data_IF_487414005061
#
_entry.id   IF_487414005061
#
_cell.length_a   1.000
_cell.length_b   1.000
_cell.length_c   1.000
_cell.angle_alpha   90.00
_cell.angle_beta   90.00
_cell.angle_gamma   90.00
#
_symmetry.space_group_name_H-M   'P 1'
#
loop_
_entity.id
_entity.type
_entity.pdbx_description
1 polymer ?
#
# COMPACT_ATOMS: atom_id res chain seq x y z
N UNK A 1 -14.69 -3.18 16.13
CA UNK A 1 -13.82 -4.44 15.60
C UNK A 1 -13.82 -4.15 13.79
N UNK A 2 -14.71 -3.21 13.12
CA UNK A 2 -14.80 -2.86 11.61
C UNK A 2 -15.28 -4.04 10.87
N UNK A 3 -15.18 -4.04 9.98
CA UNK A 3 -15.99 -4.90 8.80
C UNK A 3 -15.78 -4.60 7.49
N UNK A 4 -15.64 -5.66 6.49
CA UNK A 4 -15.46 -5.66 4.78
C UNK A 4 -16.78 -5.56 4.17
N UNK A 5 -17.40 -5.36 3.24
CA UNK A 5 -18.30 -5.85 2.35
C UNK A 5 -18.02 -5.84 1.12
N UNK A 6 -17.79 -7.03 0.23
CA UNK A 6 -17.77 -7.16 -0.86
C UNK A 6 -19.00 -7.01 -2.22
N UNK A 7 -19.00 -6.23 -2.89
CA UNK A 7 -20.27 -5.73 -3.93
C UNK A 7 -19.45 -6.41 -5.52
N UNK A 8 -20.31 -7.34 -5.93
CA UNK A 8 -20.42 -7.50 -7.67
C UNK A 8 -21.63 -7.01 -8.64
N UNK A 9 -20.99 -6.38 -10.06
CA UNK A 9 -21.80 -6.21 -10.57
C UNK A 9 -22.26 -6.92 -11.19
N UNK A 10 -23.97 -7.46 -11.03
CA UNK A 10 -24.79 -8.48 -12.24
C UNK A 10 -25.15 -7.61 -13.40
N UNK A 11 -24.91 -6.89 -13.56
CA UNK A 11 -25.30 -6.46 -15.00
C UNK A 11 -26.15 -5.36 -15.10
N UNK A 12 -26.94 -4.80 -13.85
CA UNK A 12 -27.97 -3.95 -13.39
C UNK A 12 -27.62 -2.98 -12.59
N UNK A 13 -26.90 -4.01 -11.20
CA UNK A 13 -26.88 -3.17 -9.97
C UNK A 13 -25.51 -3.73 -9.27
N UNK A 14 -25.24 -3.29 -8.23
CA UNK A 14 -24.07 -3.80 -7.34
C UNK A 14 -24.58 -4.58 -6.22
N UNK A 15 -24.38 -5.88 -6.20
CA UNK A 15 -24.95 -6.84 -5.09
C UNK A 15 -24.40 -7.53 -4.14
N UNK A 16 -24.51 -7.32 -2.83
CA UNK A 16 -23.91 -7.85 -1.92
C UNK A 16 -23.37 -9.38 -1.98
N UNK A 17 -21.84 -9.57 -2.60
CA UNK A 17 -21.59 -10.94 -2.19
C UNK A 17 -21.15 -11.40 -0.94
N UNK A 18 -22.23 -12.25 -0.62
CA UNK A 18 -22.11 -12.74 0.59
C UNK A 18 -22.10 -12.19 1.42
N UNK A 19 -21.91 -12.06 3.41
CA UNK A 19 -22.07 -11.91 4.25
C UNK A 19 -20.59 -10.98 4.32
N UNK A 20 -21.39 -9.95 5.26
CA UNK A 20 -20.37 -9.40 6.35
C UNK A 20 -19.08 -9.75 6.36
N UNK A 21 -17.54 -9.75 6.38
CA UNK A 21 -16.62 -9.97 6.85
C UNK A 21 -15.91 -9.05 8.16
N UNK A 22 -16.49 -9.75 9.25
CA UNK A 22 -16.22 -8.93 10.80
C UNK A 22 -14.90 -8.61 11.20
N UNK A 23 -14.40 -7.60 11.63
CA UNK A 23 -13.28 -7.69 12.50
C UNK A 23 -13.68 -8.70 14.57
N UNK A 24 -12.53 -9.31 14.53
CA UNK A 24 -13.04 -10.35 15.91
C UNK A 24 -12.93 -9.91 17.25
N UNK A 25 -12.36 -8.83 17.39
CA UNK A 25 -12.98 -8.08 18.86
C UNK A 25 -13.09 -5.82 18.50
N UNK A 26 -13.07 -5.44 19.90
CA UNK A 26 -13.40 -4.12 19.42
C UNK A 26 -11.92 -3.44 19.32
N UNK A 27 -11.84 -2.07 18.23
CA UNK A 27 -10.60 -1.33 17.79
C UNK A 27 -9.90 -2.39 16.97
N UNK A 28 -10.11 -3.53 16.52
CA UNK A 28 -9.19 -3.93 15.62
C UNK A 28 -8.48 -3.30 14.16
N UNK A 29 -9.80 -2.39 14.31
CA UNK A 29 -9.58 -1.58 12.99
C UNK A 29 -9.49 -2.78 11.73
N UNK A 30 -10.14 -4.01 11.52
CA UNK A 30 -10.17 -4.57 10.30
C UNK A 30 -11.29 -3.77 9.13
N UNK A 31 -10.68 -3.99 8.29
CA UNK A 31 -10.72 -3.44 6.80
C UNK A 31 -10.16 -2.04 6.67
N UNK A 32 -8.99 -1.51 7.43
CA UNK A 32 -8.59 -0.70 7.07
C UNK A 32 -7.60 -0.34 6.40
N UNK A 33 -7.35 -1.42 5.75
CA UNK A 33 -6.89 -2.02 4.74
C UNK A 33 -6.99 -2.62 4.00
N UNK A 34 -7.45 -3.13 2.57
CA UNK A 34 -8.29 -4.33 1.69
C UNK A 34 -7.30 -4.41 -0.03
N UNK A 35 -7.45 -5.34 0.22
CA UNK A 35 -7.18 -6.20 -1.17
C UNK A 35 -7.70 -6.68 -2.03
N UNK A 36 -8.22 -6.72 -3.25
CA UNK A 36 -8.77 -8.30 -4.29
C UNK A 36 -7.95 -8.52 -5.03
N UNK A 37 -7.94 -9.97 -5.57
CA UNK A 37 -7.62 -10.27 -6.50
C UNK A 37 -8.32 -9.58 -7.87
N UNK A 38 -7.50 -9.88 -9.28
CA UNK A 38 -8.13 -9.30 -10.28
C UNK A 38 -9.88 -9.55 -10.42
N UNK A 39 -10.16 -10.95 -10.53
CA UNK A 39 -11.14 -11.64 -10.50
C UNK A 39 -12.47 -11.26 -9.72
N UNK A 40 -11.74 -10.62 -8.48
CA UNK A 40 -12.93 -10.74 -7.33
C UNK A 40 -12.67 -11.72 -6.44
N UNK A 41 -12.20 -12.72 -6.78
CA UNK A 41 -12.36 -13.98 -6.02
C UNK A 41 -11.25 -14.14 -4.68
N UNK A 42 -10.53 -13.21 -4.43
CA UNK A 42 -9.80 -13.13 -2.90
C UNK A 42 -10.06 -12.07 -2.46
N UNK A 43 -9.83 -11.67 -1.32
CA UNK A 43 -9.65 -10.50 -0.67
C UNK A 43 -9.15 -10.80 0.56
N UNK A 44 -7.51 -10.14 0.96
CA UNK A 44 -6.62 -9.67 1.85
C UNK A 44 -7.14 -8.73 2.79
N UNK A 45 -7.78 -8.75 3.99
CA UNK A 45 -7.59 -7.64 4.72
C UNK A 45 -7.14 -7.15 6.07
N UNK A 46 -6.57 -6.13 6.24
CA UNK A 46 -5.97 -6.44 7.23
C UNK A 46 -6.51 -5.26 8.68
N UNK A 47 -6.30 -5.67 9.90
CA UNK A 47 -6.62 -5.14 10.91
C UNK A 47 -5.60 -4.88 12.10
N UNK A 48 -5.01 -3.54 11.47
CA UNK A 48 -3.66 -3.47 12.13
C UNK A 48 -3.41 -3.19 13.57
N UNK A 49 -4.53 -3.19 14.48
CA UNK A 49 -4.54 -3.02 15.78
C UNK A 49 -4.79 -4.31 16.45
N UNK A 50 -5.11 -5.21 15.78
CA UNK A 50 -5.50 -6.24 15.99
C UNK A 50 -4.91 -6.99 17.36
N UNK A 51 -5.19 -7.53 18.53
CA UNK A 51 -4.20 -7.95 19.66
C UNK A 51 -4.49 -9.71 19.63
N UNK A 52 -3.31 -10.04 19.28
CA UNK A 52 -2.94 -11.91 19.05
C UNK A 52 -2.08 -12.28 19.93
N UNK A 53 -1.87 -13.26 19.73
CA UNK A 53 -0.55 -14.06 20.82
C UNK A 53 1.06 -13.13 20.36
N UNK A 54 1.17 -12.30 19.94
CA UNK A 54 2.19 -11.60 19.74
C UNK A 54 2.34 -10.64 20.22
N UNK A 55 1.07 -9.92 20.91
CA UNK A 55 0.87 -8.89 21.84
C UNK A 55 0.15 -7.57 21.25
N UNK A 56 -0.38 -7.20 22.08
CA UNK A 56 -1.52 -5.68 22.31
C UNK A 56 -0.87 -5.05 20.42
N UNK A 57 -2.13 -4.57 19.88
CA UNK A 57 -1.67 -4.07 18.38
C UNK A 57 -0.68 -4.66 17.30
N UNK A 58 -0.25 -6.26 17.52
CA UNK A 58 0.52 -6.80 17.28
C UNK A 58 0.35 -6.32 15.57
N UNK A 59 -1.14 -6.60 15.18
CA UNK A 59 -2.03 -6.75 13.84
C UNK A 59 -2.31 -8.05 13.40
N UNK A 60 -2.90 -8.17 12.16
CA UNK A 60 -3.28 -9.01 11.79
C UNK A 60 -3.26 -8.77 10.20
N UNK A 61 -3.28 -9.55 9.07
CA UNK A 61 -4.09 -10.40 7.77
C UNK A 61 -4.99 -11.45 8.16
N UNK A 62 -5.93 -11.50 7.36
CA UNK A 62 -7.05 -12.24 6.70
C UNK A 62 -7.18 -12.13 5.62
N UNK A 63 -7.13 -13.72 4.74
CA UNK A 63 -7.54 -13.65 3.06
C UNK A 63 -8.76 -14.94 3.76
N UNK A 64 -10.00 -14.43 2.09
CA UNK A 64 -10.79 -15.16 2.58
C UNK A 64 -10.76 -15.26 0.87
N UNK A 65 -11.76 -16.52 0.29
CA UNK A 65 -11.69 -16.90 -1.28
C UNK A 65 -13.17 -17.07 -1.33
N UNK A 66 -13.81 -16.60 -2.03
CA UNK A 66 -14.92 -17.25 -2.67
C UNK A 66 -15.16 -18.72 -3.15
N UNK A 67 -16.16 -19.41 -2.41
CA UNK A 67 -16.37 -21.03 -2.72
C UNK A 67 -17.48 -21.11 -3.90
N UNK A 68 -18.05 -19.85 -4.50
CA UNK A 68 -19.38 -19.88 -5.36
C UNK A 68 -20.45 -19.09 -4.37
N UNK A 69 -20.75 -19.38 -2.85
CA UNK A 69 -21.33 -19.23 -2.25
C UNK A 69 -21.47 -18.46 -0.75
N UNK A 70 -20.32 -18.52 -0.33
CA UNK A 70 -19.69 -17.88 0.33
C UNK A 70 -18.57 -17.42 0.60
N UNK A 71 -17.76 -16.20 1.64
CA UNK A 71 -16.61 -15.97 2.05
C UNK A 71 -15.65 -16.65 2.68
N UNK A 72 -14.83 -17.73 2.24
CA UNK A 72 -14.33 -18.59 3.53
C UNK A 72 -12.95 -18.21 3.75
N UNK A 73 -12.54 -18.56 4.94
CA UNK A 73 -11.10 -18.00 5.47
C UNK A 73 -9.81 -18.97 4.25
N UNK A 74 -9.09 -18.40 4.29
CA UNK A 74 -7.90 -19.05 2.93
C UNK A 74 -6.67 -19.19 3.66
N UNK A 75 -6.37 -20.02 4.33
CA UNK A 75 -5.43 -20.35 5.45
C UNK A 75 -5.86 -20.13 6.69
N UNK A 76 -4.82 -19.98 7.89
CA UNK A 76 -4.67 -19.13 8.99
C UNK A 76 -4.49 -18.14 9.25
N UNK A 77 -5.03 -17.01 10.08
CA UNK A 77 -4.46 -15.60 10.48
C UNK A 77 -3.28 -15.51 10.07
N UNK A 78 -2.35 -14.25 9.53
CA UNK A 78 -1.14 -14.00 9.34
C UNK A 78 -1.13 -12.65 10.74
N UNK A 79 -0.16 -13.19 11.11
CA UNK A 79 0.13 -12.76 12.73
C UNK A 79 0.73 -11.07 12.30
N UNK A 80 0.63 -10.36 12.99
CA UNK A 80 2.24 -9.03 13.09
C UNK A 80 3.00 -10.27 14.34
N UNK A 81 4.48 -9.74 14.43
CA UNK A 81 5.49 -10.83 15.03
C UNK A 81 5.72 -10.53 15.85
N UNK A 82 5.28 -8.91 16.46
CA UNK A 82 5.73 -8.14 18.04
C UNK A 82 4.29 -7.41 18.21
N UNK A 83 4.57 -6.95 19.61
CA UNK A 83 3.38 -5.84 19.92
C UNK A 83 3.51 -4.56 19.40
N UNK A 84 2.46 -3.68 19.13
CA UNK A 84 2.77 -2.29 18.07
C UNK A 84 3.61 -2.32 17.12
N UNK A 85 3.87 -3.59 16.75
CA UNK A 85 4.02 -3.87 14.85
C UNK A 85 3.52 -3.26 13.62
N UNK A 86 2.16 -3.09 14.04
CA UNK A 86 0.84 -2.69 13.80
C UNK A 86 0.75 -3.45 12.35
N UNK A 87 1.10 -5.02 12.04
CA UNK A 87 1.17 -5.79 11.08
C UNK A 87 -0.45 -5.65 10.19
N UNK A 88 -0.33 -5.25 8.59
CA UNK A 88 -1.83 -5.57 8.09
C UNK A 88 -1.96 -3.99 8.28
N UNK A 89 -1.79 -2.84 8.70
CA UNK A 89 -1.67 -1.76 8.37
C UNK A 89 -1.66 -1.23 6.70
N UNK A 90 -0.74 -1.93 5.51
CA UNK A 90 -1.13 -2.34 4.32
C UNK A 90 -0.82 -3.62 3.77
N UNK A 91 -1.70 -3.52 2.67
CA UNK A 91 -1.92 -4.99 2.07
C UNK A 91 -2.19 -5.02 0.64
N UNK A 92 -1.17 -5.85 -0.07
CA UNK A 92 -1.46 -6.29 -1.52
C UNK A 92 -1.55 -7.12 -2.32
N UNK A 93 -2.18 -7.48 -2.88
CA UNK A 93 -2.75 -8.86 -3.37
C UNK A 93 -1.84 -8.91 -5.23
N UNK A 94 -1.38 -10.08 -5.43
CA UNK A 94 -1.12 -10.06 -6.77
C UNK A 94 -2.69 -10.79 -7.34
N UNK A 95 -2.62 -10.54 -8.92
CA UNK A 95 -3.75 -10.49 -9.67
C UNK A 95 -4.90 -11.82 -9.21
N UNK A 96 -4.12 -12.51 -9.10
CA UNK A 96 -4.33 -14.51 -8.70
C UNK A 96 -4.84 -14.86 -7.67
N UNK A 97 -4.40 -13.77 -6.78
CA UNK A 97 -4.39 -13.38 -5.03
C UNK A 97 -3.80 -14.41 -3.91
N UNK A 98 -2.71 -15.09 -5.12
CA UNK A 98 -2.03 -16.01 -4.79
C UNK A 98 -0.71 -15.53 -4.44
N UNK A 99 -0.34 -14.57 -4.58
CA UNK A 99 0.57 -13.67 -3.51
C UNK A 99 0.25 -12.36 -2.75
N UNK A 100 0.58 -12.25 -1.43
CA UNK A 100 0.15 -11.21 -0.38
C UNK A 100 1.01 -10.69 0.11
N UNK A 101 1.63 -8.87 -0.26
CA UNK A 101 2.77 -8.12 0.33
C UNK A 101 1.77 -7.52 1.76
N UNK A 102 2.10 -7.95 2.71
CA UNK A 102 2.11 -7.00 4.82
C UNK A 102 2.88 -6.11 4.75
N UNK A 103 2.26 -4.94 4.95
CA UNK A 103 3.23 -3.79 5.96
C UNK A 103 3.22 -3.74 7.51
N UNK A 104 4.00 -3.68 8.19
CA UNK A 104 3.95 -3.58 9.05
C UNK A 104 4.77 -2.36 9.55
N UNK A 105 4.32 -1.29 9.73
CA UNK A 105 5.42 0.34 9.75
C UNK A 105 5.83 0.48 10.98
N UNK A 106 5.27 0.08 12.15
CA UNK A 106 5.91 0.17 13.47
C UNK A 106 6.97 -1.19 13.60
N UNK A 107 6.94 -2.14 12.89
CA UNK A 107 7.87 -3.39 13.18
C UNK A 107 9.52 -2.65 13.59
N UNK A 108 10.01 -2.87 15.03
CA UNK A 108 11.09 -2.57 14.76
C UNK A 108 12.50 -3.39 14.95
N UNK A 109 12.42 -4.02 13.34
CA UNK A 109 13.48 -4.85 12.93
C UNK A 109 15.14 -4.36 12.86
N UNK A 110 15.58 -4.62 11.70
CA UNK A 110 16.72 -4.83 11.73
C UNK A 110 17.03 -2.99 11.24
N UNK A 111 16.31 -2.35 11.41
CA UNK A 111 16.27 -0.86 10.67
C UNK A 111 16.36 -0.17 12.39
N UNK A 112 16.02 -1.03 13.31
CA UNK A 112 15.60 -0.10 14.88
C UNK A 112 14.48 0.39 14.94
N UNK A 113 14.10 0.74 16.19
CA UNK A 113 12.85 1.05 16.35
C UNK A 113 11.94 1.83 15.37
N UNK A 114 10.89 1.34 15.13
CA UNK A 114 9.74 1.70 14.33
C UNK A 114 9.89 1.94 12.74
N UNK A 115 10.99 1.49 12.02
CA UNK A 115 11.62 1.34 11.15
C UNK A 115 10.91 0.81 10.10
N UNK A 116 10.19 -0.07 10.90
CA UNK A 116 8.80 -0.70 9.66
C UNK A 116 9.52 -2.03 8.72
N UNK A 117 8.67 -2.87 8.22
CA UNK A 117 8.85 -3.58 7.67
C UNK A 117 7.86 -4.18 6.35
N UNK A 118 8.05 -5.59 5.51
CA UNK A 118 7.31 -5.59 4.74
C UNK A 118 7.43 -7.16 4.36
N UNK A 119 6.63 -7.77 4.62
CA UNK A 119 6.61 -9.32 5.02
C UNK A 119 5.90 -9.46 3.35
N UNK A 120 6.41 -10.69 2.42
CA UNK A 120 5.56 -11.10 1.43
C UNK A 120 5.28 -12.75 1.71
N UNK A 121 4.23 -13.03 1.05
CA UNK A 121 3.66 -14.90 1.25
C UNK A 121 2.96 -15.16 -0.20
N UNK A 122 3.28 -16.29 -0.39
CA UNK A 122 2.55 -17.14 -0.98
C UNK A 122 1.79 -18.27 -0.52
N UNK A 123 0.52 -18.36 -1.62
CA UNK A 123 0.23 -19.42 -1.33
C UNK A 123 0.22 -20.76 -1.51
N UNK A 124 0.47 -21.45 -1.05
CA UNK A 124 0.96 -23.19 -1.62
C UNK A 124 0.10 -24.20 -1.70
N UNK A 125 -1.22 -23.49 -1.93
CA UNK A 125 -2.54 -24.75 -2.12
C UNK A 125 -2.83 -24.85 -0.54
N UNK A 126 -2.49 -24.61 0.75
CA UNK A 126 -3.35 -24.93 1.93
C UNK A 126 -2.87 -24.41 2.99
N UNK A 127 -1.52 -23.01 3.31
CA UNK A 127 -1.11 -22.43 4.06
C UNK A 127 -0.55 -20.96 3.10
N UNK A 128 -0.24 -19.61 3.97
CA UNK A 128 0.50 -18.88 3.27
C UNK A 128 1.86 -19.03 3.92
N UNK A 129 3.18 -19.33 2.96
CA UNK A 129 4.01 -19.39 3.46
C UNK A 129 5.23 -18.36 3.07
N UNK A 130 5.48 -17.91 3.83
CA UNK A 130 6.38 -16.65 3.48
C UNK A 130 7.51 -16.73 2.49
N UNK A 131 7.54 -15.56 1.53
CA UNK A 131 8.06 -15.82 0.62
C UNK A 131 9.60 -14.96 0.75
N UNK A 132 10.54 -15.51 1.19
CA UNK A 132 12.24 -14.83 1.47
C UNK A 132 12.08 -14.33 2.34
N UNK A 133 13.01 -12.99 2.76
CA UNK A 133 13.64 -12.68 4.19
C UNK A 133 12.87 -11.16 4.01
N UNK A 134 12.25 -10.95 5.49
CA UNK A 134 11.45 -9.52 5.89
C UNK A 134 12.38 -8.41 4.77
N UNK A 135 11.53 -7.45 4.19
CA UNK A 135 12.00 -6.45 3.64
C UNK A 135 12.24 -4.98 4.60
N UNK A 136 13.29 -5.33 5.45
CA UNK A 136 13.20 -4.03 6.87
C UNK A 136 13.28 -2.40 5.96
N UNK A 137 12.95 -1.99 7.03
CA UNK A 137 13.30 -0.47 7.00
C UNK A 137 14.70 -0.25 7.45
N UNK A 138 15.15 0.77 6.82
CA UNK A 138 16.67 1.11 6.89
C UNK A 138 17.10 1.71 7.94
N UNK A 139 16.43 2.81 8.76
CA UNK A 139 16.47 3.83 10.04
C UNK A 139 15.60 3.57 10.95
N UNK A 140 15.92 4.04 12.07
CA UNK A 140 14.42 3.86 12.97
C UNK A 140 13.61 5.23 13.00
N UNK A 141 12.56 4.73 12.49
CA UNK A 141 11.46 5.45 12.62
C UNK A 141 10.84 5.96 11.06
N UNK A 142 11.54 5.10 9.98
CA UNK A 142 11.35 5.45 8.39
C UNK A 142 9.80 4.83 8.26
N UNK A 143 9.05 4.12 9.11
CA UNK A 143 7.89 3.34 8.97
C UNK A 143 7.67 2.58 7.84
N UNK A 144 8.49 2.02 7.14
CA UNK A 144 8.92 1.66 6.17
C UNK A 144 7.60 0.32 5.65
N UNK A 145 6.55 0.06 4.82
CA UNK A 145 5.53 -0.85 4.30
C UNK A 145 4.05 0.10 5.41
N UNK A 146 4.34 1.19 5.64
CA UNK A 146 3.28 2.12 6.09
C UNK A 146 1.97 1.97 4.49
N UNK A 147 3.02 1.85 3.32
CA UNK A 147 2.19 1.52 1.77
C UNK A 147 2.80 0.35 1.14
N UNK A 148 1.77 -0.30 0.52
CA UNK A 148 2.64 -1.66 -0.52
C UNK A 148 1.47 -1.39 -1.62
N UNK A 149 2.60 -2.12 -2.82
CA UNK A 149 2.09 -2.50 -4.01
C UNK A 149 2.77 -3.41 -4.72
N UNK A 150 1.86 -4.70 -5.10
CA UNK A 150 2.63 -5.40 -6.09
C UNK A 150 2.21 -5.26 -7.44
N UNK A 151 2.92 -5.77 -8.08
CA UNK A 151 2.90 -6.11 -9.56
C UNK A 151 1.32 -7.37 -9.73
N UNK A 152 1.49 -7.44 -10.86
CA UNK A 152 0.02 -8.31 -11.50
C UNK A 152 0.64 -9.82 -10.93
N UNK A 153 1.96 -9.89 -11.22
CA UNK A 153 2.36 -11.51 -11.09
C UNK A 153 2.81 -11.78 -9.96
N UNK A 154 3.24 -10.48 -8.48
CA UNK A 154 3.36 -10.78 -7.57
C UNK A 154 5.03 -10.72 -7.05
N UNK A 155 5.75 -10.45 -8.61
CA UNK A 155 7.15 -10.38 -8.70
C UNK A 155 7.97 -9.11 -8.57
N UNK A 156 7.22 -7.87 -8.52
CA UNK A 156 7.75 -6.75 -7.95
C UNK A 156 6.69 -6.05 -6.72
N UNK A 157 7.20 -5.54 -5.89
CA UNK A 157 6.92 -4.78 -4.87
C UNK A 157 7.66 -3.34 -5.00
N UNK A 158 6.68 -2.00 -4.43
CA UNK A 158 6.86 -0.84 -4.40
C UNK A 158 6.40 -0.78 -3.10
N UNK A 159 7.42 -0.28 -1.95
CA UNK A 159 7.47 -0.22 -0.03
C UNK A 159 8.02 1.43 0.01
N UNK A 160 6.52 1.72 0.61
CA UNK A 160 6.70 3.31 1.20
C UNK A 160 7.29 3.77 2.56
N UNK A 161 8.22 4.32 2.83
CA UNK A 161 8.90 4.92 3.79
C UNK A 161 8.81 6.41 4.18
N UNK A 162 7.59 6.85 4.69
CA UNK A 162 7.13 8.27 4.14
C UNK A 162 8.01 8.81 5.65
N UNK A 163 8.74 8.51 6.52
CA UNK A 163 9.37 8.81 7.44
C UNK A 163 11.50 9.05 7.49
N UNK A 164 11.56 8.43 6.40
CA UNK A 164 12.49 8.40 6.04
C UNK A 164 13.75 9.53 5.62
N UNK A 165 14.84 10.22 6.36
CA UNK A 165 15.29 10.93 6.12
C UNK A 165 16.55 11.41 4.92
N UNK A 166 16.40 10.22 3.93
CA UNK A 166 17.49 10.31 2.72
C UNK A 166 17.65 11.52 2.04
N UNK A 167 16.24 12.24 2.01
CA UNK A 167 16.87 13.65 1.36
C UNK A 167 16.32 14.90 1.98
N UNK A 168 16.45 14.62 3.56
CA UNK A 168 16.17 15.37 5.06
C UNK A 168 15.28 15.01 5.45
N UNK A 169 14.93 15.66 7.26
CA UNK A 169 14.31 14.52 8.00
C UNK A 169 12.54 14.81 7.25
N UNK A 170 12.17 13.66 7.35
CA UNK A 170 10.73 13.12 6.04
C UNK A 170 10.33 13.38 5.44
N UNK A 171 11.55 13.50 4.46
CA UNK A 171 11.56 13.51 3.08
C UNK A 171 10.67 12.45 2.05
N UNK A 172 11.24 11.34 2.99
CA UNK A 172 10.32 10.28 2.79
C UNK A 172 10.55 9.61 1.59
N UNK A 173 10.94 8.29 1.12
CA UNK A 173 11.22 7.22 0.43
C UNK A 173 10.28 6.01 -0.83
N UNK A 174 10.60 5.60 -1.40
CA UNK A 174 10.04 4.89 -2.05
C UNK A 174 11.00 3.73 -2.77
N UNK A 175 11.07 2.32 -2.04
CA UNK A 175 12.00 1.61 -2.65
C UNK A 175 11.17 0.37 -3.71
N UNK A 176 11.98 -0.14 -4.13
CA UNK A 176 11.35 -1.25 -5.50
C UNK A 176 11.91 -2.77 -5.56
N UNK A 177 11.25 -3.37 -5.69
CA UNK A 177 12.33 -4.96 -4.94
C UNK A 177 11.81 -5.45 -6.32
N UNK A 178 12.54 -6.85 -6.93
CA UNK A 178 11.95 -7.69 -7.29
C UNK A 178 12.35 -9.12 -7.03
N UNK A 179 11.68 -9.79 -7.09
CA UNK A 179 11.68 -11.59 -6.51
C UNK A 179 12.64 -12.18 -7.82
N UNK A 180 13.78 -12.44 -7.38
CA UNK A 180 15.10 -13.01 -8.58
C UNK A 180 14.44 -14.87 -8.39
N UNK A 181 13.78 -15.22 -7.47
CA UNK A 181 13.40 -16.34 -7.19
C UNK A 181 14.02 -17.14 -6.38
N UNK A 182 14.72 -16.19 -5.48
CA UNK A 182 15.41 -16.82 -4.10
C UNK A 182 15.36 -15.97 -3.32
N UNK A 183 15.38 -14.45 -3.41
CA UNK A 183 15.30 -13.23 -2.50
C UNK A 183 14.46 -11.98 -3.00
N UNK A 184 14.27 -11.15 -2.86
CA UNK A 184 13.84 -9.80 -2.70
C UNK A 184 15.14 -9.22 -3.03
N UNK A 185 15.43 -8.83 -4.36
CA UNK A 185 16.65 -7.94 -4.72
C UNK A 185 16.10 -6.45 -4.83
N UNK A 186 16.52 -5.47 -4.50
CA UNK A 186 16.49 -4.09 -4.73
C UNK A 186 16.67 -3.59 -5.87
N UNK A 187 15.27 -3.07 -6.84
CA UNK A 187 15.45 -2.66 -8.42
C UNK A 187 15.95 -1.12 -8.37
N UNK A 188 16.97 -0.75 -8.78
CA UNK A 188 17.46 0.18 -8.76
C UNK A 188 17.87 1.68 -7.26
N UNK A 189 17.83 2.36 -7.38
CA UNK A 189 18.40 3.55 -6.31
C UNK A 189 16.89 3.56 -5.67
N UNK A 190 16.66 4.24 -4.03
CA UNK A 190 15.90 4.59 -4.11
C UNK A 190 15.15 5.80 -4.35
N UNK A 191 14.01 5.74 -4.34
CA UNK A 191 13.21 7.16 -4.98
C UNK A 191 12.64 8.33 -3.70
N UNK A 192 13.76 8.98 -3.70
CA UNK A 192 13.76 9.96 -2.41
C UNK A 192 12.33 11.29 -2.64
N UNK A 193 12.26 11.36 -1.63
CA UNK A 193 11.11 12.94 -1.40
C UNK A 193 12.32 14.15 -1.74
N UNK A 194 11.25 14.80 -2.30
CA UNK A 194 12.13 16.25 -2.74
C UNK A 194 12.83 17.12 -1.96
N UNK A 195 12.51 17.46 -1.07
CA UNK A 195 12.48 18.25 0.10
C UNK A 195 11.93 17.67 1.43
N UNK A 196 13.10 18.13 2.68
CA UNK A 196 12.60 17.50 3.85
C UNK A 196 10.79 18.37 4.13
N UNK A 197 10.03 17.12 5.16
CA UNK A 197 8.44 17.30 5.39
C UNK A 197 7.73 16.94 4.39
N UNK A 198 8.00 16.48 3.28
CA UNK A 198 7.36 16.27 1.78
C UNK A 198 6.49 14.76 2.26
N UNK A 199 6.96 14.03 3.11
CA UNK A 199 6.57 12.34 2.98
C UNK A 199 6.16 11.36 1.86
N UNK A 200 7.17 11.62 1.10
CA UNK A 200 7.18 11.19 -0.09
C UNK A 200 6.98 9.41 0.34
N UNK A 201 6.32 8.75 -0.64
CA UNK A 201 5.99 7.40 -0.07
C UNK A 201 4.82 7.19 0.78
N UNK A 202 3.95 8.30 1.27
CA UNK A 202 2.87 7.77 2.41
C UNK A 202 1.71 7.33 1.72
N UNK A 203 1.83 7.23 0.06
CA UNK A 203 0.89 6.24 -1.00
C UNK A 203 1.97 5.76 -2.17
N UNK A 204 1.77 4.41 -2.57
CA UNK A 204 2.17 4.23 -4.23
C UNK A 204 1.95 3.20 -4.27
N UNK A 205 1.48 2.96 -5.90
CA UNK A 205 1.02 2.38 -6.22
C UNK A 205 1.45 2.10 -7.99
N UNK A 206 1.38 0.76 -8.05
CA UNK A 206 2.50 0.20 -8.93
C UNK A 206 1.54 -0.10 -10.35
N UNK A 207 1.78 -0.37 -11.26
CA UNK A 207 1.24 -0.78 -12.45
C UNK A 207 1.61 -2.36 -12.66
N UNK A 208 0.69 -2.98 -13.34
CA UNK A 208 0.38 -4.51 -13.35
C UNK A 208 1.83 -5.25 -14.10
N UNK A 209 2.56 -4.64 -14.58
CA UNK A 209 4.33 -5.16 -15.03
C UNK A 209 5.05 -4.66 -14.04
N UNK A 210 4.88 -4.00 -12.75
CA UNK A 210 5.85 -3.19 -12.01
C UNK A 210 6.82 -1.89 -12.60
N UNK A 211 6.75 -1.56 -13.91
CA UNK A 211 7.55 -1.06 -14.42
C UNK A 211 7.11 0.60 -14.45
N UNK A 212 6.06 1.10 -13.47
CA UNK A 212 5.72 2.07 -13.57
C UNK A 212 5.21 2.36 -12.02
N UNK A 213 5.46 3.46 -11.12
CA UNK A 213 4.98 3.64 -10.06
C UNK A 213 4.60 5.11 -9.75
N UNK A 214 3.71 5.05 -9.15
CA UNK A 214 3.28 6.39 -8.40
C UNK A 214 3.03 6.59 -7.19
N UNK A 215 4.07 8.20 -6.92
CA UNK A 215 4.16 7.99 -5.60
C UNK A 215 3.62 9.46 -5.06
N UNK A 216 3.06 9.30 -4.04
CA UNK A 216 2.40 10.39 -3.43
C UNK A 216 3.06 11.09 -2.27
N UNK A 217 3.26 12.39 -1.89
CA UNK A 217 4.14 13.18 -1.18
C UNK A 217 3.27 14.29 -0.54
N UNK A 218 1.94 14.03 0.09
CA UNK A 218 0.80 14.82 0.31
C UNK A 218 1.22 15.84 1.06
N UNK A 219 2.56 16.49 1.88
CA UNK A 219 3.22 17.16 2.23
C UNK A 219 3.81 18.23 1.68
N UNK A 220 4.52 18.01 0.47
CA UNK A 220 5.08 18.47 -0.56
C UNK A 220 4.53 20.10 -0.31
N UNK A 221 5.21 21.05 -0.20
CA UNK A 221 4.45 22.64 -0.31
C UNK A 221 4.79 23.01 -1.99
N UNK A 222 5.34 22.44 -3.50
CA UNK A 222 5.52 23.13 -4.39
C UNK A 222 4.44 24.59 -4.64
N UNK A 223 2.89 24.27 -4.14
CA UNK A 223 1.90 25.02 -4.66
C UNK A 223 1.20 25.55 -3.08
N UNK A 224 2.15 25.67 -2.23
CA UNK A 224 1.17 26.21 -1.07
C UNK A 224 1.60 25.45 0.43
N UNK A 225 1.64 25.22 1.25
CA UNK A 225 1.91 24.05 2.51
C UNK A 225 1.41 23.76 2.42
N UNK A 226 1.20 22.30 2.32
CA UNK A 226 1.04 20.79 1.92
C UNK A 226 0.00 21.04 0.90
N UNK A 227 0.14 21.21 0.06
CA UNK A 227 -0.58 21.16 -1.14
C UNK A 227 -0.61 19.82 -1.56
N UNK A 228 0.86 19.13 -1.47
CA UNK A 228 0.98 17.99 -1.67
C UNK A 228 0.65 17.63 -3.68
N UNK A 229 1.77 16.79 -4.05
CA UNK A 229 1.62 16.20 -4.82
C UNK A 229 2.31 14.36 -5.51
N UNK A 230 1.77 14.29 -6.50
CA UNK A 230 2.46 12.60 -6.75
C UNK A 230 3.16 13.09 -8.19
N UNK A 231 4.58 12.17 -8.02
CA UNK A 231 5.66 12.37 -8.96
C UNK A 231 5.27 10.63 -9.80
N UNK A 232 5.83 10.54 -10.85
CA UNK A 232 4.97 9.05 -11.30
C UNK A 232 6.38 8.87 -12.12
N UNK A 233 7.00 7.43 -11.71
CA UNK A 233 8.40 7.06 -12.25
C UNK A 233 8.16 6.02 -13.35
N UNK A 234 9.13 5.61 -14.52
CA UNK A 234 9.13 4.38 -15.56
C UNK A 234 10.34 4.06 -15.03
N UNK A 235 10.31 2.66 -15.03
CA UNK A 235 11.82 1.50 -14.78
C UNK A 235 12.26 1.56 -16.07
N UNK A 236 13.85 2.04 -16.86
CA UNK A 236 14.13 1.69 -17.98
C UNK A 236 14.49 0.65 -18.51
N UNK A 237 14.94 -0.02 -17.63
CA UNK A 237 15.75 -1.45 -17.12
C UNK A 237 16.59 -1.28 -16.36
N UNK A 238 17.53 0.08 -16.33
CA UNK A 238 18.49 -0.11 -15.16
C UNK A 238 18.40 1.22 -14.12
N UNK A 239 17.40 2.15 -14.10
CA UNK A 239 17.15 3.39 -13.13
C UNK A 239 15.50 3.46 -13.50
N UNK A 240 15.24 4.35 -12.36
CA UNK A 240 13.87 4.38 -12.65
C UNK A 240 13.82 5.99 -12.83
N UNK A 241 13.19 6.35 -14.08
CA UNK A 241 13.01 7.63 -14.68
C UNK A 241 11.64 8.53 -14.49
N UNK A 242 11.62 9.82 -13.76
CA UNK A 242 10.91 10.77 -13.72
C UNK A 242 10.40 10.67 -14.73
N UNK A 243 8.43 10.85 -15.33
CA UNK A 243 8.17 10.85 -16.41
C UNK A 243 7.35 12.11 -16.54
N UNK A 244 6.96 12.68 -17.54
CA UNK A 244 5.83 13.60 -16.62
C UNK A 244 6.67 14.91 -16.01
N UNK A 245 5.32 15.90 -15.36
CA UNK A 245 5.73 16.75 -14.96
C UNK A 245 5.16 16.55 -13.38
N UNK A 246 5.66 16.64 -12.30
CA UNK A 246 5.05 16.81 -10.94
C UNK A 246 3.79 16.98 -11.10
N UNK A 247 3.10 16.18 -10.45
CA UNK A 247 1.47 16.38 -10.27
C UNK A 247 0.63 17.46 -9.11
N UNK A 248 1.24 18.44 -8.95
CA UNK A 248 1.09 19.16 -7.85
C UNK A 248 -1.08 19.09 -7.56
N UNK A 249 -0.94 19.69 -5.92
CA UNK A 249 -2.17 20.15 -5.36
C UNK A 249 -2.65 21.46 -5.64
N UNK A 250 -3.90 21.67 -5.64
CA UNK A 250 -3.98 23.20 -6.63
C UNK A 250 -3.86 24.29 -5.58
N UNK A 251 -3.82 23.82 -3.79
CA UNK A 251 -3.76 24.84 -3.41
C UNK A 251 -3.52 24.63 -1.93
N UNK A 252 -3.04 25.39 -0.66
CA UNK A 252 -2.40 24.96 0.10
C UNK A 252 -3.20 23.94 0.96
N UNK A 253 -2.71 23.10 1.88
CA UNK A 253 -3.52 22.18 3.03
C UNK A 253 -4.54 20.96 1.98
N UNK A 254 -4.52 21.21 1.03
CA UNK A 254 -5.35 20.47 -0.11
C UNK A 254 -4.76 18.86 0.04
N UNK A 255 -3.34 18.21 0.49
CA UNK A 255 -2.91 17.02 0.80
C UNK A 255 -3.15 16.22 -0.92
N UNK A 256 -3.05 16.57 -1.84
CA UNK A 256 -3.37 15.84 -2.80
C UNK A 256 -1.96 14.70 -3.09
N UNK A 257 -2.31 13.54 -3.47
CA UNK A 257 -1.39 12.75 -3.42
C UNK A 257 -1.36 11.91 -2.22
N UNK A 258 -2.30 12.22 -1.20
CA UNK A 258 -2.54 11.15 0.36
C UNK A 258 -3.36 10.13 -0.32
N UNK A 259 -4.02 10.11 -1.73
CA UNK A 259 -4.52 8.81 -2.11
C UNK A 259 -4.18 8.54 -3.12
N UNK A 260 -3.75 7.21 -3.95
CA UNK A 260 -3.36 7.37 -5.44
C UNK A 260 -3.91 5.89 -5.97
N UNK A 261 -4.57 5.49 -7.06
CA UNK A 261 -4.85 4.31 -7.56
C UNK A 261 -4.41 4.87 -8.84
N UNK A 262 -3.01 3.76 -9.48
CA UNK A 262 -2.41 3.69 -11.14
C UNK A 262 -3.12 2.88 -11.62
N UNK A 263 -3.38 3.15 -12.70
CA UNK A 263 -4.01 1.63 -13.80
C UNK A 263 -3.25 0.58 -14.02
N UNK A 264 -3.66 -0.28 -14.35
CA UNK A 264 -2.33 -1.69 -14.66
C UNK A 264 -1.27 -1.43 -15.78
N UNK A 265 -2.07 -0.71 -16.63
CA UNK A 265 -1.29 -0.42 -17.57
C UNK A 265 -0.23 1.32 -17.76
N UNK A 266 -0.42 1.53 -16.37
CA UNK A 266 0.53 2.58 -16.13
C UNK A 266 0.30 3.40 -16.83
N UNK A 267 -1.04 3.85 -17.77
CA UNK A 267 -1.04 5.37 -18.19
C UNK A 267 -2.76 6.25 -17.32
N UNK A 268 -2.99 5.26 -16.84
CA UNK A 268 -3.95 6.73 -15.96
C UNK A 268 -3.97 6.12 -14.11
N UNK A 269 -3.76 7.70 -14.13
CA UNK A 269 -3.43 7.81 -12.25
C UNK A 269 -4.82 8.72 -11.96
N UNK A 270 -5.08 7.74 -10.79
CA UNK A 270 -6.25 8.35 -9.76
C UNK A 270 -6.06 9.41 -8.26
N UNK A 271 -5.68 10.67 -8.27
CA UNK A 271 -5.09 11.20 -7.04
C UNK A 271 -6.01 12.26 -6.26
N UNK A 272 -6.43 11.68 -5.13
CA UNK A 272 -7.11 12.17 -4.27
C UNK A 272 -6.39 13.04 -3.42
N UNK A 273 -7.03 14.38 -2.95
CA UNK A 273 -6.67 15.33 -2.27
C UNK A 273 -8.16 15.61 -1.31
N UNK A 274 -7.85 15.22 0.05
CA UNK A 274 -8.61 14.80 0.75
C UNK A 274 -9.07 16.25 1.19
N UNK A 275 -8.06 17.51 1.79
CA UNK A 275 -8.92 18.15 2.14
C UNK A 275 -9.15 19.35 1.15
N UNK A 276 -8.95 19.43 0.07
CA UNK A 276 -9.55 20.29 -1.02
C UNK A 276 -10.80 21.11 -0.51
N UNK A 277 -10.56 22.22 -0.85
CA UNK A 277 -11.49 23.37 -0.28
C UNK A 277 -12.83 23.97 -1.77
N UNK A 278 -12.71 23.46 -2.40
CA UNK A 278 -13.10 23.78 -4.02
C UNK A 278 -14.87 24.23 -3.90
N UNK A 279 -15.01 22.92 -3.47
CA UNK A 279 -16.79 22.86 -3.20
C UNK A 279 -17.42 23.66 -1.60
N UNK A 280 -16.03 22.52 -0.99
CA UNK A 280 -16.55 23.34 0.51
C UNK A 280 -15.76 23.05 1.49
N UNK A 281 -15.52 23.57 2.38
CA UNK A 281 -14.86 23.64 3.40
C UNK A 281 -14.17 21.72 4.27
N UNK A 282 -13.03 21.42 3.51
CA UNK A 282 -12.48 20.23 3.52
C UNK A 282 -13.82 18.94 3.10
N UNK A 283 -13.75 19.56 1.42
CA UNK A 283 -14.74 18.13 0.83
C UNK A 283 -14.44 17.49 0.26
N UNK A 284 -12.45 17.58 -0.15
CA UNK A 284 -11.87 16.77 -0.85
C UNK A 284 -12.38 16.61 -2.34
N UNK A 285 -11.74 16.12 -3.53
CA UNK A 285 -11.58 15.64 -4.51
C UNK A 285 -10.68 14.85 -5.25
N UNK A 286 -10.92 14.34 -6.71
CA UNK A 286 -10.59 13.41 -7.14
C UNK A 286 -10.27 13.77 -8.49
N UNK A 287 -8.33 13.84 -8.71
CA UNK A 287 -8.32 14.11 -10.13
C UNK A 287 -7.89 12.91 -11.26
N UNK A 288 -8.42 13.05 -12.14
CA UNK A 288 -7.96 11.33 -13.10
C UNK A 288 -6.70 12.05 -13.79
N UNK A 289 -5.54 11.65 -14.43
CA UNK A 289 -4.50 12.05 -15.57
C UNK A 289 -4.23 10.83 -16.77
N UNK A 290 -4.22 10.80 -17.40
CA UNK A 290 -3.72 10.17 -18.38
C UNK A 290 -2.37 10.79 -19.16
N UNK A 291 -1.63 9.76 -18.95
CA UNK A 291 -0.18 9.30 -19.66
C UNK A 291 -0.76 9.42 -21.31
N UNK A 292 -0.48 10.94 -22.00
CA UNK A 292 -0.71 10.81 -23.71
C UNK A 292 0.61 10.59 -24.70
N UNK A 293 0.78 10.29 -25.47
CA UNK A 293 1.80 9.72 -26.09
C UNK A 293 2.92 10.62 -26.39
#
# INVERSE_FOLDING_TARGET
SGHTRIFAWDGSDWVQRGSDLDGEASNDNSGGAVSLSSDGSVVAIGAKYNDNASGENAGQTRVYAWNGTAWVQRGSDIDGETAQDLSGCAVSLSSDGNTLAIGAQQNSGRGGSKSGHTRIYDWDGSTWVQRGSDINGESGGDQSGLSVSLSTDGNVVAIGGKFNDGNGSDSGHTRIYDWDGTAWVKRGDDIDGESPGDRSGGKVSLSGDGNVVAIGAPQNAANGTNSGHTRIYQWDGTAWNHIGSDIDGEAADDYSGGKISLSRDGRTVAIGSIFNDDSANNAGHVRVFRLTD
#
